data_IF_961954368816
#
_entry.id   IF_961954368816
#
_cell.length_a   1.000
_cell.length_b   1.000
_cell.length_c   1.000
_cell.angle_alpha   90.00
_cell.angle_beta   90.00
_cell.angle_gamma   90.00
#
_symmetry.space_group_name_H-M   'P 1'
#
loop_
_entity.id
_entity.type
_entity.pdbx_description
1 polymer ?
#
# COMPACT_ATOMS: atom_id res chain seq x y z
N UNK A 1 6.60 49.95 17.73
CA UNK A 1 6.32 48.40 19.02
C UNK A 1 7.10 49.12 19.97
N UNK A 2 6.68 48.47 21.15
CA UNK A 2 8.02 48.65 22.31
C UNK A 2 9.11 47.35 22.18
N UNK A 3 10.17 47.97 22.24
CA UNK A 3 11.66 47.02 22.39
C UNK A 3 11.27 45.40 22.78
N UNK A 4 10.41 45.74 23.52
CA UNK A 4 10.60 44.25 24.86
C UNK A 4 9.04 43.64 23.61
N UNK A 5 8.13 43.98 23.18
CA UNK A 5 7.12 43.80 22.38
C UNK A 5 7.51 43.07 21.19
N UNK A 6 8.84 43.70 20.80
CA UNK A 6 9.32 42.57 19.64
C UNK A 6 10.59 41.81 19.70
N UNK A 7 11.02 41.86 20.57
CA UNK A 7 12.08 40.87 21.45
C UNK A 7 11.12 39.63 21.36
N UNK A 8 9.91 39.77 22.51
CA UNK A 8 8.94 38.83 22.46
C UNK A 8 8.56 37.80 21.55
N UNK A 9 7.85 38.91 20.20
CA UNK A 9 7.63 38.24 18.93
C UNK A 9 8.51 37.38 18.53
N UNK A 10 10.00 38.43 18.59
CA UNK A 10 10.96 37.42 17.89
C UNK A 10 11.28 35.62 18.76
N UNK A 11 11.48 36.09 20.03
CA UNK A 11 11.19 34.76 20.79
C UNK A 11 10.35 34.05 20.17
N UNK A 12 9.17 34.10 20.07
CA UNK A 12 7.69 33.45 19.71
C UNK A 12 8.20 32.78 17.84
N UNK A 13 9.08 33.77 17.39
CA UNK A 13 9.13 32.98 16.01
C UNK A 13 10.47 32.31 16.14
N UNK A 14 11.15 32.07 16.89
CA UNK A 14 12.44 31.53 16.83
C UNK A 14 11.45 30.25 17.41
N UNK A 15 10.55 30.24 18.47
CA UNK A 15 10.22 29.01 18.43
C UNK A 15 9.32 28.07 17.54
N UNK A 16 8.88 29.28 16.75
CA UNK A 16 7.45 28.57 15.89
C UNK A 16 8.71 28.25 15.16
N UNK A 17 9.84 28.86 14.39
CA UNK A 17 10.78 28.45 13.54
C UNK A 17 11.16 26.52 14.06
N UNK A 18 11.72 26.81 15.05
CA UNK A 18 11.93 25.01 15.95
C UNK A 18 11.33 24.52 15.51
N UNK A 19 9.90 24.79 15.81
CA UNK A 19 8.78 23.84 15.70
C UNK A 19 8.46 23.72 14.42
N UNK A 20 8.27 24.10 13.42
CA UNK A 20 8.68 23.59 12.01
C UNK A 20 9.47 22.77 11.57
N UNK A 21 11.04 22.84 11.70
CA UNK A 21 12.37 22.14 11.33
C UNK A 21 12.13 21.02 12.13
N UNK A 22 11.37 21.25 13.29
CA UNK A 22 11.93 19.61 14.32
C UNK A 22 10.76 18.46 13.57
N UNK A 23 9.45 19.26 12.90
CA UNK A 23 8.13 18.57 12.41
C UNK A 23 8.40 18.01 11.41
N UNK A 24 9.30 19.19 10.57
CA UNK A 24 9.46 18.62 8.63
C UNK A 24 10.50 17.34 9.06
N UNK A 25 11.95 17.45 9.44
CA UNK A 25 12.44 16.11 9.59
C UNK A 25 11.83 15.37 10.57
N UNK A 26 10.97 15.03 11.51
CA UNK A 26 10.77 14.10 12.39
C UNK A 26 9.35 13.24 10.83
N UNK A 27 8.53 13.90 10.38
CA UNK A 27 7.89 13.31 9.67
C UNK A 27 8.74 12.32 8.10
N UNK A 28 9.67 13.26 8.02
CA UNK A 28 10.78 12.22 7.11
C UNK A 28 11.20 11.70 7.21
N UNK A 29 11.75 11.45 8.90
CA UNK A 29 12.25 10.61 9.17
C UNK A 29 12.13 9.65 9.78
N UNK A 30 10.83 9.65 10.73
CA UNK A 30 9.84 8.62 11.36
C UNK A 30 9.38 7.39 10.41
N UNK A 31 9.60 6.04 11.06
CA UNK A 31 9.16 4.92 10.23
C UNK A 31 8.00 4.54 10.40
N UNK A 32 7.15 4.18 9.20
CA UNK A 32 5.51 4.40 9.29
C UNK A 32 5.22 2.36 9.82
N UNK A 33 6.31 1.81 9.89
CA UNK A 33 5.85 0.54 10.79
C UNK A 33 6.01 0.63 12.14
N UNK A 34 6.58 1.90 12.89
CA UNK A 34 7.04 2.12 13.86
C UNK A 34 5.08 2.55 14.79
N UNK A 35 4.36 3.78 13.70
CA UNK A 35 3.51 4.38 14.12
C UNK A 35 2.49 3.76 13.72
N UNK A 36 2.55 2.80 12.87
CA UNK A 36 1.30 2.26 12.38
C UNK A 36 0.33 1.59 13.43
N UNK A 37 1.35 0.06 14.16
CA UNK A 37 0.94 -0.17 15.53
C UNK A 37 0.09 0.57 15.78
N UNK A 38 0.86 1.51 17.06
CA UNK A 38 0.19 2.48 18.00
C UNK A 38 -1.52 3.05 17.43
N UNK A 39 -1.47 3.28 16.16
CA UNK A 39 -2.47 3.96 15.72
C UNK A 39 -3.80 2.97 15.60
N UNK A 40 -3.36 1.24 15.22
CA UNK A 40 -4.18 0.55 15.60
C UNK A 40 -4.88 0.06 16.77
N UNK A 41 -3.72 0.25 17.88
CA UNK A 41 -4.08 0.47 19.00
C UNK A 41 -4.60 1.23 19.89
N UNK A 42 -4.85 2.42 18.91
CA UNK A 42 -6.00 3.87 19.05
C UNK A 42 -5.20 4.62 19.59
N UNK A 43 -3.71 4.81 19.54
CA UNK A 43 -3.44 6.13 19.78
C UNK A 43 -3.76 6.97 19.45
N UNK A 44 -4.27 8.17 19.55
CA UNK A 44 -5.23 9.40 19.11
C UNK A 44 -4.20 10.00 17.94
N UNK A 45 -2.73 10.44 19.05
CA UNK A 45 -1.76 10.85 17.65
C UNK A 45 -0.93 10.32 16.65
N UNK A 46 -0.74 9.38 16.95
CA UNK A 46 -0.33 8.22 15.99
C UNK A 46 -1.38 8.11 14.54
N UNK A 47 -2.53 8.22 15.11
CA UNK A 47 -3.53 8.35 13.69
C UNK A 47 -3.59 9.74 12.73
N UNK A 48 -2.67 10.92 13.44
CA UNK A 48 -2.60 11.98 13.37
C UNK A 48 -1.35 11.67 12.46
N UNK A 49 -0.61 11.49 12.63
CA UNK A 49 0.61 11.57 12.34
C UNK A 49 0.99 10.69 11.22
N UNK A 50 0.18 9.43 10.69
CA UNK A 50 -0.23 8.34 9.66
C UNK A 50 -0.66 9.01 9.05
N UNK A 51 -1.60 10.02 9.25
CA UNK A 51 -2.38 10.53 7.96
C UNK A 51 -1.92 11.95 7.89
N UNK A 52 -0.81 12.04 8.01
CA UNK A 52 0.41 13.84 8.15
C UNK A 52 1.30 12.40 7.20
N UNK A 53 1.65 11.71 7.51
CA UNK A 53 2.80 10.64 6.80
C UNK A 53 2.12 10.59 5.10
N UNK A 54 0.47 9.83 5.15
CA UNK A 54 0.17 10.47 4.01
C UNK A 54 -0.07 11.33 3.23
N UNK A 55 0.36 12.59 3.79
CA UNK A 55 0.39 13.93 2.73
C UNK A 55 1.77 14.52 3.22
N UNK A 56 2.56 13.74 2.85
CA UNK A 56 3.91 14.36 3.22
C UNK A 56 4.46 15.28 2.72
N UNK A 57 4.05 15.41 1.40
CA UNK A 57 4.41 16.78 0.68
C UNK A 57 3.79 17.67 0.95
N UNK A 58 2.12 17.99 1.31
CA UNK A 58 1.36 18.94 1.57
C UNK A 58 2.31 19.51 3.12
N UNK A 59 2.30 18.22 4.13
CA UNK A 59 3.00 18.32 5.38
C UNK A 59 4.10 19.24 5.20
N UNK A 60 5.07 19.35 4.04
CA UNK A 60 6.57 19.78 3.69
C UNK A 60 6.06 21.31 3.63
N UNK A 61 5.04 21.08 2.34
CA UNK A 61 4.78 22.56 2.04
C UNK A 61 4.60 23.98 3.28
N UNK A 62 3.57 22.64 4.08
CA UNK A 62 3.44 23.69 5.25
C UNK A 62 4.13 24.06 6.06
N UNK A 63 5.32 23.05 6.23
CA UNK A 63 6.28 23.26 7.14
C UNK A 63 7.22 24.36 6.57
N UNK A 64 7.91 24.54 5.38
CA UNK A 64 8.62 25.44 4.59
C UNK A 64 7.87 26.77 4.29
N UNK A 65 6.31 26.95 4.46
CA UNK A 65 5.69 27.92 4.62
C UNK A 65 6.09 28.40 6.00
N UNK A 66 5.94 27.86 6.96
CA UNK A 66 5.95 28.05 8.27
C UNK A 66 7.44 28.51 9.04
N UNK A 67 8.50 27.83 7.90
CA UNK A 67 9.26 28.74 8.50
C UNK A 67 10.35 29.68 8.13
N UNK A 68 9.04 30.04 6.50
CA UNK A 68 9.54 31.38 5.76
C UNK A 68 9.32 32.39 6.82
N UNK A 69 7.98 32.26 7.16
CA UNK A 69 7.62 33.39 7.63
C UNK A 69 8.37 33.50 8.85
N UNK A 70 8.55 32.51 9.58
CA UNK A 70 9.22 32.81 11.17
C UNK A 70 10.21 33.56 10.66
N UNK A 71 11.26 33.07 9.85
CA UNK A 71 12.57 33.64 9.50
C UNK A 71 12.56 35.26 9.17
N UNK A 72 11.54 35.48 7.66
CA UNK A 72 11.33 36.79 7.33
C UNK A 72 10.64 37.82 8.85
N UNK A 73 9.78 37.22 9.68
CA UNK A 73 9.76 37.73 10.59
C UNK A 73 10.63 38.44 11.52
N UNK A 74 11.58 36.86 12.11
CA UNK A 74 12.97 37.19 12.72
C UNK A 74 13.56 38.25 12.05
N UNK A 75 13.40 37.97 10.75
CA UNK A 75 14.91 39.26 10.13
C UNK A 75 14.22 40.59 10.32
N UNK A 76 13.00 40.73 10.43
CA UNK A 76 12.17 42.04 10.00
C UNK A 76 11.94 42.88 11.56
N UNK A 77 12.28 41.86 12.68
CA UNK A 77 11.87 42.06 14.17
C UNK A 77 12.80 42.60 15.11
N UNK A 78 13.63 41.34 14.84
CA UNK A 78 14.68 40.96 15.95
C UNK A 78 15.72 42.10 15.44
N UNK A 79 15.83 41.72 14.42
CA UNK A 79 17.33 42.65 14.07
C UNK A 79 17.20 44.47 14.57
N UNK A 80 16.12 44.86 13.61
CA UNK A 80 16.07 46.12 14.56
C UNK A 80 15.61 46.71 15.77
N UNK A 81 15.44 45.68 16.55
CA UNK A 81 15.04 45.35 17.96
C UNK A 81 16.48 45.60 18.68
N UNK A 82 17.09 44.88 18.27
CA UNK A 82 18.56 44.00 19.38
C UNK A 82 19.46 45.93 18.52
N UNK A 83 19.65 46.19 16.73
CA UNK A 83 20.18 47.00 16.74
C UNK A 83 19.75 48.53 17.14
N UNK A 84 18.89 48.85 17.58
CA UNK A 84 18.24 49.96 18.47
C UNK A 84 18.76 50.18 19.85
N UNK A 85 18.64 48.54 20.54
CA UNK A 85 19.05 48.46 21.85
C UNK A 85 20.63 48.84 21.73
N UNK A 86 21.65 48.58 21.11
CA UNK A 86 22.79 48.11 20.92
C UNK A 86 23.22 49.63 20.79
N UNK A 87 22.78 50.41 20.11
CA UNK A 87 23.00 52.23 19.49
C UNK A 87 22.94 52.87 21.18
N UNK A 88 22.52 52.55 22.16
CA UNK A 88 23.17 53.92 23.07
C UNK A 88 24.49 53.05 23.64
N UNK A 89 24.80 51.60 23.71
CA UNK A 89 25.81 51.05 24.54
C UNK A 89 27.09 51.46 23.57
N UNK A 90 26.99 51.39 22.55
CA UNK A 90 27.85 51.81 21.50
C UNK A 90 28.31 53.57 21.41
N UNK A 91 27.17 54.13 21.56
CA UNK A 91 27.56 55.91 21.60
C UNK A 91 28.12 55.92 23.37
N UNK A 92 27.89 54.95 24.52
CA UNK A 92 28.62 55.05 25.56
C UNK A 92 29.95 54.90 24.97
N UNK A 93 30.34 53.87 24.38
CA UNK A 93 31.94 53.38 23.74
C UNK A 93 32.62 54.23 23.36
N UNK A 94 32.12 55.03 22.71
CA UNK A 94 32.23 56.36 21.76
C UNK A 94 32.89 55.67 20.50
N UNK A 95 32.38 55.50 19.91
CA UNK A 95 32.20 54.61 18.29
C UNK A 95 31.43 55.76 17.74
N UNK A 96 32.09 56.58 16.44
CA UNK A 96 31.66 57.66 15.70
C UNK A 96 30.35 57.29 15.24
N UNK A 97 30.10 58.57 15.72
CA UNK A 97 27.77 58.13 15.31
C UNK A 97 27.60 57.60 13.55
N UNK A 98 28.65 57.82 12.52
CA UNK A 98 28.71 57.70 11.47
C UNK A 98 28.62 55.82 11.11
N UNK A 99 29.29 55.49 12.25
CA UNK A 99 29.64 53.74 12.26
C UNK A 99 28.88 53.26 13.49
N UNK A 100 27.66 53.89 14.49
CA UNK A 100 27.13 53.49 15.43
C UNK A 100 26.14 52.72 14.76
N UNK A 101 24.97 52.55 14.17
CA UNK A 101 24.08 52.19 13.65
C UNK A 101 24.57 51.06 12.80
N UNK A 102 25.62 51.26 11.39
CA UNK A 102 26.22 50.07 10.79
C UNK A 102 26.70 49.15 11.74
N UNK A 103 27.26 49.32 13.19
CA UNK A 103 27.67 48.32 13.65
C UNK A 103 26.79 47.59 14.70
N UNK A 104 25.93 48.24 15.13
CA UNK A 104 24.91 47.47 15.66
C UNK A 104 24.04 46.92 15.08
N UNK A 105 23.65 47.25 13.42
CA UNK A 105 23.12 46.37 12.76
C UNK A 105 23.91 45.06 12.78
N UNK A 106 25.25 45.14 12.40
CA UNK A 106 26.65 43.91 12.01
C UNK A 106 26.05 43.11 13.21
N UNK A 107 26.30 43.77 14.18
CA UNK A 107 26.52 42.85 15.54
C UNK A 107 24.59 42.12 15.78
N UNK A 108 23.91 43.13 15.48
CA UNK A 108 22.03 42.19 15.77
C UNK A 108 22.19 41.21 14.69
N UNK A 109 22.66 41.11 13.17
CA UNK A 109 22.30 40.24 12.75
C UNK A 109 23.25 38.74 12.76
N UNK A 110 24.51 39.33 13.31
CA UNK A 110 25.45 37.81 14.09
C UNK A 110 24.75 37.29 14.34
N UNK A 111 24.34 38.00 15.97
CA UNK A 111 23.64 36.95 16.87
C UNK A 111 22.51 36.90 16.96
N UNK A 112 21.52 37.19 15.91
CA UNK A 112 20.29 36.73 16.00
C UNK A 112 20.47 35.89 14.96
N UNK A 113 20.92 35.57 13.56
CA UNK A 113 21.50 34.86 12.55
C UNK A 113 21.73 33.47 13.18
N UNK A 114 22.77 33.83 14.48
CA UNK A 114 23.55 32.40 14.69
C UNK A 114 22.94 31.84 15.86
N UNK A 115 21.43 32.32 16.23
CA UNK A 115 20.88 32.22 17.47
C UNK A 115 19.69 31.36 16.53
N UNK A 116 19.30 32.17 15.57
CA UNK A 116 18.25 31.43 14.26
C UNK A 116 18.31 30.11 13.75
N UNK A 117 20.11 29.94 13.05
CA UNK A 117 20.69 28.40 12.99
C UNK A 117 20.83 27.99 14.23
N UNK A 118 21.10 28.08 15.15
CA UNK A 118 21.71 27.24 16.08
C UNK A 118 20.60 26.49 16.56
N UNK A 119 19.75 27.65 17.70
CA UNK A 119 18.45 27.39 18.13
C UNK A 119 17.01 26.74 17.16
N UNK A 120 17.23 27.35 16.03
CA UNK A 120 15.89 27.33 15.01
C UNK A 120 15.81 26.05 14.25
N UNK A 121 16.80 25.82 13.89
CA UNK A 121 16.93 25.09 12.55
C UNK A 121 18.65 23.68 12.99
N UNK A 122 19.24 23.96 13.81
CA UNK A 122 20.42 22.64 13.77
C UNK A 122 19.98 21.95 15.01
N UNK A 123 19.29 22.23 16.31
CA UNK A 123 18.96 21.74 17.36
C UNK A 123 18.10 21.13 17.31
N UNK A 124 17.00 21.35 16.82
CA UNK A 124 15.57 20.39 16.55
C UNK A 124 15.56 19.63 15.51
N UNK A 125 16.49 19.78 14.61
CA UNK A 125 16.70 19.11 13.59
C UNK A 125 17.34 17.50 14.06
N UNK A 126 18.22 18.35 14.54
CA UNK A 126 19.33 17.07 15.36
C UNK A 126 18.64 16.54 16.47
N UNK A 127 17.70 16.88 17.60
CA UNK A 127 16.48 16.15 18.00
C UNK A 127 15.78 15.50 17.52
N UNK A 128 14.99 15.98 16.22
CA UNK A 128 13.91 15.28 15.64
C UNK A 128 14.60 14.14 14.75
N UNK A 129 16.21 14.06 14.05
CA UNK A 129 16.99 13.16 13.65
C UNK A 129 17.18 11.90 14.89
N UNK A 130 17.36 12.65 15.67
CA UNK A 130 18.01 11.35 16.95
C UNK A 130 16.77 10.54 17.74
N UNK A 131 15.76 10.78 17.34
CA UNK A 131 14.54 10.56 17.84
C UNK A 131 13.62 10.84 17.36
N UNK A 132 12.87 10.35 15.76
CA UNK A 132 12.14 10.59 14.50
C UNK A 132 10.74 10.32 15.07
N UNK A 133 10.51 8.65 15.69
CA UNK A 133 9.47 8.38 15.83
C UNK A 133 8.63 8.82 16.69
N UNK A 134 9.28 9.44 18.08
CA UNK A 134 8.63 10.10 19.25
C UNK A 134 8.73 11.62 19.02
N UNK A 135 9.46 12.08 18.25
CA UNK A 135 9.31 13.55 17.64
C UNK A 135 8.05 13.67 16.81
N UNK A 136 7.95 12.84 15.42
CA UNK A 136 6.55 12.68 14.99
C UNK A 136 5.15 12.95 15.59
N UNK A 137 5.30 11.73 16.74
CA UNK A 137 4.06 11.66 17.63
C UNK A 137 3.42 12.77 18.34
N UNK A 138 4.61 13.31 18.75
CA UNK A 138 4.62 15.02 19.42
C UNK A 138 4.46 16.30 18.46
N UNK A 139 4.96 16.06 17.34
CA UNK A 139 4.96 17.34 16.45
C UNK A 139 3.78 17.29 15.38
N UNK A 140 3.40 16.28 14.83
CA UNK A 140 3.08 15.75 13.37
C UNK A 140 1.44 16.38 13.95
N UNK A 141 0.54 16.09 14.93
CA UNK A 141 -0.74 16.72 15.18
C UNK A 141 -0.55 18.08 15.74
N UNK A 142 -0.14 18.74 16.08
CA UNK A 142 -0.17 20.34 16.13
C UNK A 142 0.27 20.88 14.74
N UNK A 143 1.32 20.01 14.15
CA UNK A 143 1.97 20.54 12.72
C UNK A 143 0.19 20.67 11.72
N UNK A 144 0.02 18.94 11.75
CA UNK A 144 -1.20 18.94 11.00
C UNK A 144 -2.21 20.18 11.02
N UNK A 145 -3.10 20.54 12.26
CA UNK A 145 -3.62 21.38 12.57
C UNK A 145 -3.09 23.09 11.99
N UNK A 146 -2.19 23.13 12.14
CA UNK A 146 -1.70 24.65 11.13
C UNK A 146 -1.88 24.49 9.46
N UNK A 147 -1.21 23.09 9.37
CA UNK A 147 -1.41 23.14 7.99
C UNK A 147 -2.58 23.00 7.11
N UNK A 148 -3.90 21.98 8.13
CA UNK A 148 -4.79 22.55 7.76
C UNK A 148 -5.77 24.04 7.61
N UNK A 149 -5.62 24.59 8.90
CA UNK A 149 -5.52 26.15 8.42
C UNK A 149 -5.15 26.80 7.33
N UNK A 150 -3.83 26.28 7.01
CA UNK A 150 -2.96 27.27 5.79
C UNK A 150 -3.35 26.40 4.37
N UNK A 151 -4.10 25.24 4.21
CA UNK A 151 -4.32 24.55 3.19
C UNK A 151 -4.91 25.57 1.93
N UNK A 152 -5.50 26.67 2.04
CA UNK A 152 -6.02 27.34 1.11
C UNK A 152 -4.48 28.03 0.47
N UNK A 153 -4.11 28.77 1.42
CA UNK A 153 -2.74 29.27 0.74
C UNK A 153 -1.56 28.16 -0.07
N UNK A 154 -2.03 27.46 0.79
CA UNK A 154 -0.54 26.16 0.46
C UNK A 154 -1.45 25.65 -1.03
N UNK A 155 -2.86 26.06 -1.39
CA UNK A 155 -3.23 25.07 -2.55
C UNK A 155 -2.89 26.49 -3.30
N UNK A 156 -3.52 27.52 -3.11
CA UNK A 156 -2.80 28.95 -4.05
C UNK A 156 -1.67 28.76 -4.79
N UNK A 157 -0.32 28.58 -3.93
CA UNK A 157 0.78 28.63 -3.97
C UNK A 157 1.17 27.42 -4.82
N UNK A 158 0.83 26.37 -4.87
CA UNK A 158 0.72 24.62 -5.72
C UNK A 158 0.53 24.89 -6.82
N UNK A 159 -0.91 25.68 -7.24
CA UNK A 159 -1.56 25.99 -8.40
C UNK A 159 -1.27 27.32 -9.50
N UNK A 160 -0.25 28.42 -8.57
CA UNK A 160 1.14 29.10 -8.96
C UNK A 160 2.04 28.70 -9.85
N UNK A 161 2.81 27.44 -8.71
CA UNK A 161 3.83 26.90 -8.74
C UNK A 161 3.86 26.07 -10.67
N UNK A 162 2.76 25.22 -10.24
CA UNK A 162 1.77 24.08 -11.36
C UNK A 162 1.81 25.17 -12.23
N UNK A 163 1.37 26.13 -12.19
CA UNK A 163 1.34 27.23 -13.29
C UNK A 163 2.66 27.38 -14.16
N UNK A 164 3.89 27.89 -13.24
CA UNK A 164 4.75 27.84 -13.73
C UNK A 164 5.55 27.02 -14.53
N UNK A 165 5.73 25.61 -13.40
CA UNK A 165 6.30 24.76 -13.98
C UNK A 165 5.50 24.10 -15.67
N UNK A 166 4.09 24.30 -15.82
CA UNK A 166 3.60 24.07 -17.50
C UNK A 166 4.38 24.79 -18.27
N UNK A 167 4.25 26.37 -17.70
CA UNK A 167 5.09 26.96 -18.94
C UNK A 167 6.35 27.30 -19.18
N UNK A 168 7.21 26.54 -18.34
CA UNK A 168 8.68 25.95 -18.79
C UNK A 168 8.48 24.38 -19.24
N UNK A 169 7.97 24.00 -19.43
CA UNK A 169 7.53 22.50 -20.25
C UNK A 169 7.37 21.21 -19.01
N UNK A 170 7.81 21.44 -17.91
CA UNK A 170 7.75 20.09 -16.72
C UNK A 170 6.13 19.98 -16.39
N UNK A 171 5.88 18.67 -16.40
CA UNK A 171 4.46 18.13 -15.86
C UNK A 171 4.79 18.21 -14.67
N UNK A 172 3.97 18.71 -13.38
CA UNK A 172 3.75 18.39 -12.90
C UNK A 172 3.77 17.18 -12.00
N UNK A 173 4.63 16.44 -11.36
CA UNK A 173 3.90 15.45 -10.44
C UNK A 173 3.40 15.03 -9.05
N UNK A 174 2.27 14.90 -8.79
CA UNK A 174 2.09 14.48 -7.28
C UNK A 174 2.83 13.60 -6.49
N UNK A 175 3.74 13.95 -6.36
CA UNK A 175 4.47 13.37 -5.02
C UNK A 175 3.76 12.81 -4.18
N UNK A 176 2.98 12.05 -3.94
CA UNK A 176 2.64 10.94 -2.93
C UNK A 176 1.84 9.36 -3.44
N UNK A 177 2.92 8.26 -3.64
CA UNK A 177 2.38 7.05 -3.34
C UNK A 177 3.58 6.28 -3.00
N UNK A 178 3.62 6.19 -1.54
CA UNK A 178 4.56 5.36 -0.41
C UNK A 178 4.13 3.85 -0.63
N UNK A 179 2.74 3.59 -1.54
CA UNK A 179 3.26 2.70 -1.61
C UNK A 179 3.50 1.84 -2.77
N UNK A 180 4.49 1.02 -2.52
CA UNK A 180 4.77 0.33 -4.00
C UNK A 180 3.71 -0.27 -4.89
N UNK A 181 3.32 0.39 -6.01
CA UNK A 181 2.49 -0.78 -7.31
C UNK A 181 2.89 -1.83 -7.12
N UNK A 182 1.77 -2.72 -7.44
CA UNK A 182 1.80 -4.34 -7.75
C UNK A 182 3.26 -4.41 -8.83
N UNK A 183 2.94 -3.58 -9.84
CA UNK A 183 3.62 -3.55 -11.18
C UNK A 183 5.36 -2.88 -10.36
N UNK A 184 5.20 -2.32 -9.42
CA UNK A 184 6.87 -2.49 -9.27
C UNK A 184 7.19 -3.33 -8.15
N UNK A 185 6.28 -4.24 -7.40
CA UNK A 185 6.90 -5.24 -6.75
C UNK A 185 6.91 -6.47 -7.47
N UNK A 186 6.59 -6.15 -8.63
CA UNK A 186 6.92 -7.52 -9.55
C UNK A 186 7.96 -7.37 -10.27
N UNK A 187 7.91 -6.59 -10.49
CA UNK A 187 9.51 -5.71 -11.25
C UNK A 187 10.74 -6.14 -10.16
N UNK A 188 10.81 -5.77 -8.93
CA UNK A 188 11.70 -6.24 -7.91
C UNK A 188 11.86 -7.57 -7.90
N UNK A 189 10.53 -8.32 -7.80
CA UNK A 189 11.00 -9.64 -7.80
C UNK A 189 12.02 -10.55 -8.88
N UNK A 190 11.37 -9.77 -10.11
CA UNK A 190 12.09 -10.08 -11.37
C UNK A 190 13.54 -9.85 -11.35
N UNK A 191 14.07 -8.60 -10.94
CA UNK A 191 15.08 -7.87 -10.89
C UNK A 191 15.97 -8.72 -9.84
N UNK A 192 15.32 -8.94 -8.47
CA UNK A 192 15.80 -9.66 -7.44
C UNK A 192 16.37 -11.37 -8.03
N UNK A 193 15.57 -12.00 -8.64
CA UNK A 193 15.87 -13.22 -9.89
C UNK A 193 16.93 -13.41 -10.81
N UNK A 194 17.05 -12.13 -11.49
CA UNK A 194 18.33 -11.55 -12.63
C UNK A 194 19.33 -11.86 -11.74
N UNK A 195 19.74 -10.88 -10.58
CA UNK A 195 20.71 -10.58 -9.08
C UNK A 195 20.86 -12.11 -8.44
N UNK A 196 20.37 -13.08 -8.84
CA UNK A 196 20.97 -14.40 -8.26
C UNK A 196 19.98 -14.38 -6.77
N UNK A 197 19.04 -13.84 -6.33
CA UNK A 197 18.94 -13.15 -4.89
C UNK A 197 17.64 -14.32 -4.56
N UNK A 198 17.07 -14.35 -5.66
CA UNK A 198 15.76 -15.50 -5.53
C UNK A 198 16.33 -16.82 -6.26
N UNK A 199 15.42 -17.98 -6.03
CA UNK A 199 15.54 -18.91 -6.56
C UNK A 199 14.64 -19.01 -7.69
N UNK A 200 14.45 -20.21 -9.19
CA UNK A 200 13.45 -20.26 -9.49
C UNK A 200 11.57 -20.07 -9.41
N UNK A 201 11.98 -20.95 -7.82
CA UNK A 201 10.63 -21.56 -7.41
C UNK A 201 10.16 -20.38 -6.26
N UNK A 202 11.15 -19.94 -5.51
CA UNK A 202 10.54 -18.72 -4.93
C UNK A 202 10.34 -17.67 -6.01
N UNK A 203 10.46 -17.45 -6.82
CA UNK A 203 10.22 -16.22 -7.83
C UNK A 203 9.00 -16.38 -8.44
N UNK A 204 8.63 -17.73 -8.80
CA UNK A 204 7.37 -18.28 -9.46
C UNK A 204 6.09 -18.13 -8.24
N UNK A 205 6.76 -18.38 -6.85
CA UNK A 205 5.36 -18.52 -5.98
C UNK A 205 5.14 -16.78 -5.78
N UNK A 206 6.18 -16.00 -5.58
CA UNK A 206 5.56 -14.31 -5.54
C UNK A 206 5.38 -14.09 -6.16
N UNK A 207 5.39 -14.22 -7.80
CA UNK A 207 4.98 -13.58 -9.25
C UNK A 207 3.30 -14.57 -9.08
N UNK A 208 2.85 -15.83 -8.56
CA UNK A 208 2.04 -16.14 -8.66
C UNK A 208 0.86 -15.54 -7.82
N UNK A 209 1.29 -15.39 -6.32
CA UNK A 209 0.59 -14.77 -5.64
C UNK A 209 0.25 -13.35 -5.95
N UNK A 210 0.75 -12.30 -6.34
CA UNK A 210 0.88 -11.49 -6.95
C UNK A 210 -0.26 -11.25 -8.28
N UNK A 211 -0.19 -12.35 -8.81
CA UNK A 211 -1.36 -12.69 -10.10
C UNK A 211 -2.41 -13.22 -9.47
N UNK A 212 -2.57 -13.93 -8.99
CA UNK A 212 -3.73 -14.72 -8.48
C UNK A 212 -4.52 -14.20 -7.33
N UNK A 213 -4.20 -12.57 -7.11
CA UNK A 213 -5.20 -11.52 -6.23
C UNK A 213 -6.35 -10.62 -7.90
N UNK A 214 -5.32 -10.82 -9.12
CA UNK A 214 -5.97 -10.41 -10.03
C UNK A 214 -7.45 -11.06 -10.96
N UNK A 215 -6.97 -12.59 -11.12
CA UNK A 215 -7.11 -13.31 -11.80
C UNK A 215 -9.01 -13.66 -11.26
N UNK A 216 -10.06 -14.05 -12.00
CA UNK A 216 -11.20 -14.09 -11.45
C UNK A 216 -11.32 -15.88 -12.04
N UNK A 217 -12.50 -16.13 -11.57
CA UNK A 217 -13.27 -17.76 -12.25
C UNK A 217 -12.84 -18.19 -13.86
N UNK A 218 -12.87 -17.18 -14.09
CA UNK A 218 -12.46 -16.88 -15.68
C UNK A 218 -11.30 -17.58 -16.06
N UNK A 219 -10.18 -17.07 -15.88
CA UNK A 219 -9.04 -17.57 -15.71
C UNK A 219 -8.62 -18.83 -16.09
N UNK A 220 -9.42 -19.87 -15.24
CA UNK A 220 -9.18 -21.03 -15.08
C UNK A 220 -10.40 -21.84 -14.87
N UNK A 221 -11.60 -21.40 -15.94
CA UNK A 221 -12.79 -21.77 -16.41
C UNK A 221 -12.46 -23.16 -17.45
N UNK A 222 -13.71 -24.47 -16.85
CA UNK A 222 -13.45 -25.41 -17.64
C UNK A 222 -14.80 -25.80 -18.85
N UNK A 223 -15.02 -25.07 -19.73
CA UNK A 223 -15.94 -24.54 -20.44
C UNK A 223 -16.94 -26.22 -20.28
N UNK A 224 -18.10 -25.72 -20.39
CA UNK A 224 -18.83 -26.87 -20.52
C UNK A 224 -19.11 -27.91 -21.62
N UNK A 225 -18.91 -27.16 -22.82
CA UNK A 225 -18.76 -27.66 -24.20
C UNK A 225 -17.31 -28.83 -24.40
N UNK A 226 -16.50 -28.53 -23.31
CA UNK A 226 -15.02 -29.50 -23.86
C UNK A 226 -15.05 -30.48 -22.41
N UNK A 227 -15.98 -30.57 -21.68
CA UNK A 227 -15.93 -31.31 -20.77
C UNK A 227 -16.81 -32.72 -20.86
N UNK A 228 -16.10 -34.02 -20.40
CA UNK A 228 -16.63 -35.00 -20.54
C UNK A 228 -17.26 -34.91 -19.16
N UNK A 229 -19.02 -35.56 -19.42
CA UNK A 229 -19.60 -35.20 -18.34
C UNK A 229 -20.78 -36.48 -18.37
N UNK A 230 -21.28 -36.88 -17.28
CA UNK A 230 -22.08 -38.43 -17.11
C UNK A 230 -23.19 -38.55 -16.49
N UNK A 231 -24.28 -39.52 -17.07
CA UNK A 231 -26.05 -38.95 -16.96
C UNK A 231 -25.58 -39.14 -15.34
N UNK A 232 -27.26 -39.20 -14.42
CA UNK A 232 -27.05 -39.67 -13.44
C UNK A 232 -27.28 -41.23 -13.19
N UNK A 233 -27.79 -41.98 -14.44
CA UNK A 233 -28.15 -43.43 -14.46
C UNK A 233 -27.12 -44.18 -14.88
N UNK A 234 -25.44 -43.34 -14.98
CA UNK A 234 -24.50 -43.63 -15.40
C UNK A 234 -24.04 -44.98 -14.37
N UNK A 235 -23.65 -46.33 -14.84
CA UNK A 235 -23.10 -47.20 -13.55
C UNK A 235 -21.60 -47.40 -13.37
N UNK A 236 -21.49 -48.01 -12.65
CA UNK A 236 -19.91 -48.10 -12.14
C UNK A 236 -18.94 -48.54 -12.78
N UNK A 237 -19.31 -49.69 -13.69
CA UNK A 237 -18.23 -49.70 -14.67
C UNK A 237 -18.34 -48.62 -16.17
N UNK A 238 -19.44 -48.04 -16.27
CA UNK A 238 -19.31 -47.11 -17.36
C UNK A 238 -18.49 -46.00 -16.90
N UNK A 239 -18.56 -45.77 -15.67
CA UNK A 239 -17.64 -44.47 -14.72
C UNK A 239 -16.22 -44.72 -15.04
N UNK A 240 -15.85 -46.34 -15.05
CA UNK A 240 -14.50 -47.06 -14.88
C UNK A 240 -14.19 -46.76 -16.05
N UNK A 241 -14.93 -47.23 -17.56
CA UNK A 241 -14.24 -47.35 -18.84
C UNK A 241 -14.28 -45.99 -19.45
N UNK A 242 -15.00 -44.91 -18.59
CA UNK A 242 -14.70 -43.27 -18.80
C UNK A 242 -13.39 -42.79 -18.21
N UNK A 243 -13.38 -43.53 -17.16
CA UNK A 243 -11.84 -43.25 -16.42
C UNK A 243 -10.85 -43.54 -16.76
N UNK A 244 -10.78 -44.93 -17.82
CA UNK A 244 -9.51 -45.52 -18.57
C UNK A 244 -9.30 -44.69 -19.86
N UNK A 245 -10.43 -44.48 -20.16
CA UNK A 245 -10.57 -43.64 -21.90
C UNK A 245 -9.83 -42.30 -21.43
N UNK A 246 -10.36 -41.29 -20.66
CA UNK A 246 -9.91 -40.06 -20.52
C UNK A 246 -8.83 -39.72 -19.92
N UNK A 247 -8.62 -40.61 -18.81
CA UNK A 247 -7.65 -39.94 -17.77
C UNK A 247 -7.78 -39.37 -16.46
N UNK A 248 -9.07 -39.12 -16.78
CA UNK A 248 -9.98 -38.13 -15.24
C UNK A 248 -10.55 -38.80 -14.41
N UNK A 249 -10.37 -37.97 -13.51
CA UNK A 249 -10.37 -39.12 -11.87
C UNK A 249 -11.76 -38.19 -11.44
N UNK A 250 -12.28 -37.37 -11.99
CA UNK A 250 -13.89 -36.91 -11.40
C UNK A 250 -14.22 -36.63 -12.49
N UNK A 251 -15.61 -36.64 -12.87
CA UNK A 251 -16.59 -36.60 -13.89
C UNK A 251 -18.02 -35.71 -13.20
N UNK A 252 -18.35 -34.70 -13.81
CA UNK A 252 -19.50 -33.47 -13.55
C UNK A 252 -20.98 -34.34 -14.03
N UNK A 253 -21.99 -34.58 -12.98
CA UNK A 253 -23.21 -35.40 -12.69
C UNK A 253 -24.34 -34.80 -13.82
N UNK A 254 -25.22 -34.68 -14.64
CA UNK A 254 -25.81 -34.17 -15.35
C UNK A 254 -27.14 -35.01 -15.17
N UNK A 255 -28.17 -33.81 -15.14
CA UNK A 255 -29.21 -34.96 -14.84
C UNK A 255 -30.56 -33.70 -15.84
N UNK A 256 -31.03 -34.38 -16.98
CA UNK A 256 -32.01 -33.47 -17.33
C UNK A 256 -30.98 -32.36 -18.43
N UNK A 257 -29.72 -31.89 -18.62
CA UNK A 257 -28.77 -31.49 -18.87
C UNK A 257 -28.36 -30.00 -18.12
N UNK A 258 -28.50 -30.34 -16.76
CA UNK A 258 -28.71 -29.48 -15.46
C UNK A 258 -27.17 -30.00 -15.06
N UNK A 259 -26.34 -29.77 -14.43
CA UNK A 259 -24.90 -29.84 -13.59
C UNK A 259 -25.35 -30.42 -11.84
N UNK A 260 -25.71 -31.33 -11.46
CA UNK A 260 -26.40 -31.53 -10.29
C UNK A 260 -25.23 -31.92 -9.33
N UNK A 261 -23.43 -32.23 -9.50
CA UNK A 261 -22.45 -32.69 -9.19
C UNK A 261 -21.75 -33.00 -9.46
N UNK A 262 -20.29 -34.02 -8.94
CA UNK A 262 -19.42 -34.65 -9.51
C UNK A 262 -19.31 -36.12 -8.89
N UNK A 263 -19.03 -36.98 -10.04
CA UNK A 263 -18.22 -38.41 -9.25
C UNK A 263 -16.91 -38.25 -9.09
N UNK A 264 -16.08 -39.33 -8.23
CA UNK A 264 -14.58 -39.71 -7.98
C UNK A 264 -14.58 -40.91 -8.63
N UNK A 265 -13.45 -41.51 -8.97
CA UNK A 265 -13.44 -42.46 -10.16
C UNK A 265 -13.61 -43.96 -9.06
N UNK A 266 -12.53 -42.89 -7.74
CA UNK A 266 -12.55 -44.02 -6.49
C UNK A 266 -13.97 -44.60 -5.88
N UNK A 267 -14.73 -43.58 -6.43
CA UNK A 267 -16.19 -44.02 -5.44
C UNK A 267 -16.63 -45.25 -6.06
N UNK A 268 -16.79 -45.52 -7.37
CA UNK A 268 -16.95 -46.64 -8.58
C UNK A 268 -16.23 -48.02 -8.20
N UNK A 269 -14.59 -47.94 -7.92
CA UNK A 269 -14.17 -48.81 -7.67
C UNK A 269 -14.25 -49.77 -6.36
N UNK A 270 -14.97 -49.25 -5.19
CA UNK A 270 -15.60 -49.46 -4.19
C UNK A 270 -16.83 -50.53 -4.37
N UNK A 271 -17.44 -50.81 -5.72
CA UNK A 271 -18.29 -51.31 -5.82
C UNK A 271 -18.47 -52.82 -6.30
N UNK A 272 -19.32 -53.63 -5.69
CA UNK A 272 -18.88 -55.16 -5.60
C UNK A 272 -19.32 -55.96 -7.11
N UNK A 273 -18.47 -56.93 -7.75
CA UNK A 273 -19.27 -56.88 -9.05
C UNK A 273 -20.94 -57.10 -9.56
N UNK A 274 -21.39 -57.71 -8.45
CA UNK A 274 -22.90 -58.11 -8.25
C UNK A 274 -24.11 -56.67 -8.81
N UNK A 275 -23.02 -55.07 -8.13
CA UNK A 275 -24.03 -54.24 -8.36
C UNK A 275 -23.48 -53.12 -9.77
N UNK A 276 -21.60 -53.35 -10.32
CA UNK A 276 -21.32 -52.99 -11.61
C UNK A 276 -22.18 -52.73 -12.17
N UNK A 277 -22.91 -53.32 -12.81
CA UNK A 277 -23.91 -53.04 -14.03
C UNK A 277 -25.53 -52.39 -13.78
N UNK A 278 -25.55 -51.37 -12.36
CA UNK A 278 -26.89 -50.97 -11.56
C UNK A 278 -26.12 -49.50 -11.71
N UNK A 279 -26.85 -48.54 -12.12
CA UNK A 279 -26.99 -47.20 -12.37
C UNK A 279 -26.74 -46.60 -10.53
N UNK A 280 -25.57 -45.78 -10.59
CA UNK A 280 -24.93 -45.59 -9.32
C UNK A 280 -26.22 -44.79 -8.64
N UNK A 281 -26.01 -45.10 -6.79
CA UNK A 281 -26.71 -43.81 -6.16
C UNK A 281 -26.83 -42.70 -5.98
N UNK A 282 -27.69 -41.62 -6.18
CA UNK A 282 -27.33 -40.77 -5.82
C UNK A 282 -26.45 -40.06 -4.62
N UNK A 283 -26.85 -39.99 -3.58
CA UNK A 283 -25.88 -40.49 -2.41
C UNK A 283 -24.20 -40.62 -2.76
N UNK A 284 -23.78 -40.89 -3.93
CA UNK A 284 -22.56 -40.86 -4.30
C UNK A 284 -22.01 -39.59 -5.34
N UNK A 285 -23.12 -38.69 -5.53
CA UNK A 285 -22.78 -37.65 -6.18
C UNK A 285 -22.63 -36.90 -5.24
N UNK A 286 -21.31 -35.80 -5.13
CA UNK A 286 -21.01 -35.16 -4.27
C UNK A 286 -21.35 -33.58 -4.82
N UNK A 287 -21.58 -32.49 -3.99
CA UNK A 287 -22.12 -31.43 -4.05
C UNK A 287 -21.03 -30.42 -4.59
N UNK A 288 -21.98 -29.16 -5.82
CA UNK A 288 -20.48 -28.68 -6.28
C UNK A 288 -20.94 -27.52 -5.75
N UNK A 289 -20.02 -26.56 -4.78
CA UNK A 289 -19.96 -25.36 -4.43
C UNK A 289 -20.70 -24.82 -5.57
N UNK A 290 -21.10 -23.40 -5.65
CA UNK A 290 -21.42 -22.65 -6.94
C UNK A 290 -20.65 -21.10 -6.79
N UNK A 291 -19.73 -21.36 -8.03
CA UNK A 291 -19.12 -19.59 -7.93
C UNK A 291 -19.90 -18.82 -9.25
N UNK A 292 -19.46 -17.68 -9.16
CA UNK A 292 -19.59 -16.21 -10.39
C UNK A 292 -18.51 -16.88 -10.95
N UNK A 293 -18.57 -16.45 -12.48
CA UNK A 293 -17.65 -16.40 -13.63
C UNK A 293 -16.40 -15.16 -13.13
N UNK A 294 -17.15 -14.02 -12.66
CA UNK A 294 -17.00 -12.76 -11.92
C UNK A 294 -16.12 -12.84 -10.52
N UNK A 295 -16.26 -13.83 -9.73
CA UNK A 295 -15.69 -14.35 -8.43
C UNK A 295 -14.13 -14.29 -8.16
N UNK A 296 -13.48 -13.56 -7.53
CA UNK A 296 -11.83 -13.97 -7.71
C UNK A 296 -11.50 -15.20 -7.24
N UNK A 297 -10.25 -15.54 -7.80
CA UNK A 297 -9.67 -17.13 -7.52
C UNK A 297 -9.47 -17.38 -5.65
N UNK A 298 -9.55 -16.25 -5.31
CA UNK A 298 -9.32 -16.19 -3.55
C UNK A 298 -10.80 -16.50 -3.36
N UNK A 299 -11.63 -16.36 -2.86
CA UNK A 299 -12.91 -16.07 -3.11
C UNK A 299 -13.48 -18.09 -3.48
N UNK A 300 -13.19 -18.71 -5.06
CA UNK A 300 -13.30 -19.36 -5.57
C UNK A 300 -12.37 -20.61 -4.48
N UNK A 301 -11.31 -20.22 -3.95
CA UNK A 301 -10.38 -21.19 -3.73
C UNK A 301 -10.90 -21.59 -2.14
N UNK A 302 -11.68 -20.18 -1.10
CA UNK A 302 -12.12 -20.46 -0.26
C UNK A 302 -13.80 -20.82 0.03
N UNK A 303 -14.05 -20.89 -1.44
CA UNK A 303 -15.45 -21.52 -1.17
C UNK A 303 -15.60 -23.34 -1.13
N UNK A 304 -14.18 -23.38 -2.30
CA UNK A 304 -13.92 -25.02 -2.55
C UNK A 304 -13.45 -25.55 -1.17
N UNK A 305 -12.66 -25.30 -0.27
CA UNK A 305 -12.01 -25.57 0.89
C UNK A 305 -12.94 -25.97 2.06
N UNK A 306 -14.14 -24.57 2.30
CA UNK A 306 -14.73 -24.73 2.89
C UNK A 306 -15.93 -25.95 2.77
N UNK A 307 -16.31 -26.44 0.92
CA UNK A 307 -16.89 -27.49 1.30
C UNK A 307 -16.55 -28.70 0.86
N UNK A 308 -14.99 -28.77 0.95
CA UNK A 308 -14.14 -29.95 0.96
C UNK A 308 -14.32 -30.12 -1.14
N UNK A 309 -14.71 -30.10 -1.47
CA UNK A 309 -15.13 -30.05 -2.61
C UNK A 309 -13.39 -29.58 -4.07
N UNK A 310 -13.49 -30.77 -4.75
CA UNK A 310 -12.46 -30.49 -5.56
C UNK A 310 -12.94 -29.71 -6.93
N UNK A 311 -14.58 -29.75 -7.32
CA UNK A 311 -14.43 -29.41 -8.29
C UNK A 311 -16.06 -27.68 -8.03
N UNK A 312 -15.78 -26.79 -8.41
CA UNK A 312 -16.87 -25.73 -7.96
C UNK A 312 -17.26 -25.36 -9.53
N UNK A 313 -19.26 -25.69 -9.35
CA UNK A 313 -19.93 -24.99 -10.94
C UNK A 313 -19.93 -23.84 -10.67
N UNK A 314 -19.36 -22.94 -11.97
CA UNK A 314 -19.40 -21.74 -12.21
C UNK A 314 -20.97 -21.22 -13.35
N UNK A 315 -21.37 -20.35 -12.54
CA UNK A 315 -22.45 -19.74 -13.35
C UNK A 315 -22.52 -18.19 -13.71
N UNK A 316 -23.04 -18.09 -14.98
CA UNK A 316 -23.26 -16.38 -14.80
C UNK A 316 -24.85 -15.97 -15.02
N UNK A 317 -25.01 -14.93 -14.70
CA UNK A 317 -26.18 -14.50 -14.86
C UNK A 317 -27.01 -13.86 -16.31
N UNK A 318 -27.64 -14.42 -16.05
CA UNK A 318 -28.76 -14.65 -17.50
C UNK A 318 -29.12 -13.93 -17.64
N UNK A 319 -30.07 -14.01 -19.13
CA UNK A 319 -31.30 -12.40 -19.00
C UNK A 319 -32.53 -12.46 -18.91
N UNK A 320 -32.55 -13.61 -17.71
CA UNK A 320 -34.11 -13.42 -16.76
C UNK A 320 -33.92 -13.36 -15.47
N UNK A 321 -32.44 -13.05 -15.14
CA UNK A 321 -32.35 -13.40 -13.56
C UNK A 321 -32.00 -15.10 -13.03
N UNK A 322 -32.49 -15.69 -14.17
CA UNK A 322 -31.47 -16.65 -14.08
C UNK A 322 -30.43 -17.61 -13.95
N UNK A 323 -29.39 -17.71 -12.90
CA UNK A 323 -28.36 -18.52 -13.36
C UNK A 323 -27.96 -19.40 -14.33
N UNK A 324 -27.12 -19.46 -15.24
CA UNK A 324 -26.82 -20.12 -16.29
C UNK A 324 -25.43 -20.58 -15.58
N UNK A 325 -25.49 -22.64 -16.07
CA UNK A 325 -24.30 -22.88 -15.49
C UNK A 325 -22.99 -22.41 -17.10
N UNK A 326 -22.16 -22.15 -16.89
CA UNK A 326 -21.28 -22.63 -17.71
C UNK A 326 -19.59 -23.18 -18.09
N UNK A 327 -19.42 -23.77 -16.70
CA UNK A 327 -18.85 -24.75 -16.53
C UNK A 327 -18.06 -25.39 -15.49
N UNK A 328 -17.06 -25.40 -15.07
CA UNK A 328 -16.63 -26.11 -13.83
C UNK A 328 -15.16 -25.22 -13.23
N UNK A 329 -14.55 -24.75 -12.43
CA UNK A 329 -13.04 -24.92 -11.60
C UNK A 329 -12.88 -25.78 -11.27
N UNK A 330 -11.83 -26.38 -11.36
CA UNK A 330 -11.32 -27.25 -10.46
C UNK A 330 -10.13 -26.90 -9.46
N UNK A 331 -9.87 -27.58 -7.96
CA UNK A 331 -8.92 -26.81 -7.21
C UNK A 331 -7.54 -26.93 -7.47
N UNK A 332 -7.08 -28.23 -8.04
CA UNK A 332 -6.13 -27.85 -8.80
C UNK A 332 -5.60 -26.60 -9.29
N UNK A 333 -6.32 -26.31 -10.58
CA UNK A 333 -6.34 -25.47 -11.78
C UNK A 333 -6.47 -23.98 -10.95
N UNK A 334 -7.11 -23.86 -9.71
CA UNK A 334 -6.98 -22.58 -8.86
C UNK A 334 -5.68 -22.39 -8.22
N UNK A 335 -5.19 -23.42 -7.59
CA UNK A 335 -4.12 -23.87 -6.95
C UNK A 335 -2.65 -23.79 -7.68
N UNK A 336 -2.47 -24.03 -9.11
CA UNK A 336 -1.74 -24.33 -9.67
C UNK A 336 -1.52 -22.68 -10.25
N UNK A 337 -2.45 -21.63 -10.30
CA UNK A 337 -2.28 -19.64 -10.77
C UNK A 337 -1.70 -19.28 -9.32
N UNK A 338 -1.53 -19.85 -8.15
CA UNK A 338 -1.03 -19.33 -6.94
C UNK A 338 0.52 -20.20 -6.81
N UNK A 339 0.85 -21.40 -7.49
CA UNK A 339 2.32 -22.28 -7.12
C UNK A 339 2.59 -22.36 -8.46
N UNK A 340 2.33 -22.14 -9.49
CA UNK A 340 2.88 -22.50 -10.76
C UNK A 340 2.65 -23.57 -11.28
N UNK A 341 3.33 -24.67 -12.14
CA UNK A 341 3.22 -25.75 -12.47
C UNK A 341 3.96 -26.85 -12.46
N UNK A 342 3.06 -27.46 -11.29
CA UNK A 342 4.05 -28.96 -10.83
C UNK A 342 4.61 -29.61 -11.17
N UNK A 343 4.45 -29.81 -12.81
CA UNK A 343 5.17 -30.61 -14.10
C UNK A 343 6.09 -30.37 -13.73
N UNK A 344 6.76 -29.54 -13.89
CA UNK A 344 8.08 -28.95 -13.89
C UNK A 344 9.04 -29.53 -12.72
N UNK A 345 8.59 -29.46 -11.54
CA UNK A 345 9.53 -29.80 -9.95
C UNK A 345 9.84 -31.01 -10.22
N UNK A 346 8.50 -32.47 -10.64
CA UNK A 346 8.82 -33.44 -10.73
C UNK A 346 10.23 -33.97 -11.30
N UNK A 347 10.04 -33.49 -12.71
CA UNK A 347 11.37 -33.59 -13.78
C UNK A 347 12.61 -33.08 -13.74
N UNK A 348 12.47 -32.22 -12.62
CA UNK A 348 13.66 -31.51 -12.25
C UNK A 348 14.55 -32.63 -11.56
N UNK A 349 13.71 -33.03 -10.61
CA UNK A 349 14.33 -34.62 -9.35
C UNK A 349 14.63 -35.61 -10.06
N UNK A 350 14.01 -36.09 -11.05
CA UNK A 350 14.81 -37.05 -12.29
C UNK A 350 15.99 -36.60 -12.95
N UNK A 351 15.96 -35.76 -13.45
CA UNK A 351 17.12 -34.65 -14.26
C UNK A 351 18.26 -34.89 -13.23
N UNK A 352 18.08 -34.65 -11.95
CA UNK A 352 18.86 -34.82 -11.40
C UNK A 352 19.95 -35.95 -10.17
N UNK A 353 19.04 -36.84 -10.41
CA UNK A 353 20.01 -38.12 -10.37
C UNK A 353 20.70 -39.07 -11.85
#
# INVERSE_FOLDING_TARGET
MSTGLALTVSLLLLIGNAFFVGAEFALISARRSVIEPRADEGHWAARITLGAMERVSLMMAGAQLGITLCTLGLGALAEPAIAHALEGPFEDFGVPHSLVHPAAVAVALFFVGGLHVVLGEMVPKNIALAGPDRSALVLAPPMAAVVKVLHPVIWLLNITANGVLRLIGVTPSDEVTSAFTRDEVAGLVEESRREGMLDADESRLLTGALTFEERDASAVLLPMETMVTLPITVTPAEVEETAGRTGFSRFPVTRDGEMIGYLHMKDALEVKDKHRNRPIAESWVRPLPTVRLTDQLREVLEAMQSSGAHLARVVVRGARGRSKTVGVVALEDVLEELIGEVRDAAQQIEASK
#
